data_IF_473259045016
#
_entry.id   IF_473259045016
#
_cell.length_a   1.000
_cell.length_b   1.000
_cell.length_c   1.000
_cell.angle_alpha   90.00
_cell.angle_beta   90.00
_cell.angle_gamma   90.00
#
_symmetry.space_group_name_H-M   'P 1'
#
loop_
_entity.id
_entity.type
_entity.pdbx_description
1 polymer ?
#
# COMPACT_ATOMS: atom_id res chain seq x y z
N UNK A 1 -12.41 4.61 -2.77
CA UNK A 1 -11.11 5.35 -2.51
C UNK A 1 -10.66 4.34 -1.43
N UNK A 2 -9.12 3.97 -1.01
CA UNK A 2 -8.04 3.55 -0.23
C UNK A 2 -7.48 3.92 0.43
N UNK A 3 -6.94 3.83 1.53
CA UNK A 3 -6.23 4.18 2.33
C UNK A 3 -4.81 3.77 2.87
N UNK A 4 -4.03 3.93 2.82
CA UNK A 4 -2.62 3.53 2.48
C UNK A 4 -1.34 4.05 3.27
N UNK A 5 -1.07 2.85 4.25
CA UNK A 5 0.22 3.60 5.50
C UNK A 5 0.96 3.19 5.66
N UNK A 6 1.98 3.95 5.02
CA UNK A 6 3.59 2.92 5.19
C UNK A 6 4.09 3.18 6.11
N UNK A 7 4.68 1.85 6.83
CA UNK A 7 5.47 1.12 8.01
C UNK A 7 6.77 1.07 8.28
N UNK A 8 7.29 2.29 8.74
CA UNK A 8 8.54 2.35 8.50
C UNK A 8 9.28 0.85 10.09
N UNK A 9 10.11 0.20 8.91
CA UNK A 9 10.73 -0.92 10.16
C UNK A 9 11.53 -0.49 10.70
N UNK A 10 12.32 -1.73 11.83
CA UNK A 10 13.36 -1.41 12.33
C UNK A 10 15.00 -2.12 11.73
N UNK A 11 15.77 -2.88 12.40
CA UNK A 11 17.15 -3.19 11.23
C UNK A 11 16.80 -4.51 10.95
N UNK A 12 15.79 -5.24 11.73
CA UNK A 12 15.72 -6.22 11.83
C UNK A 12 14.35 -6.68 11.30
N UNK A 13 13.61 -5.73 11.26
CA UNK A 13 12.34 -5.70 10.76
C UNK A 13 11.58 -5.40 9.64
N UNK A 14 11.31 -5.27 8.30
CA UNK A 14 11.48 -4.80 7.32
C UNK A 14 10.30 -3.86 7.30
N UNK A 15 10.19 -2.71 6.17
CA UNK A 15 8.74 -2.06 6.37
C UNK A 15 7.63 -2.01 5.40
N UNK A 16 6.60 -2.23 5.83
CA UNK A 16 5.32 -2.59 5.48
C UNK A 16 4.49 -1.72 5.07
N UNK A 17 4.10 -2.33 4.07
CA UNK A 17 2.66 -1.25 3.54
C UNK A 17 1.34 -1.88 4.12
N UNK A 18 0.92 -1.17 4.35
CA UNK A 18 -0.91 -1.45 5.10
C UNK A 18 -1.89 -0.68 4.17
N UNK A 19 -2.75 -1.43 3.16
CA UNK A 19 -4.19 -0.92 2.55
C UNK A 19 -5.15 -1.08 3.25
N UNK A 20 -6.22 -0.27 3.69
CA UNK A 20 -7.44 -0.16 3.99
C UNK A 20 -8.69 0.24 2.68
N UNK A 21 -9.61 -0.14 3.12
CA UNK A 21 -10.68 0.30 2.55
C UNK A 21 -11.41 1.30 3.20
N UNK A 22 -12.65 2.02 2.30
CA UNK A 22 -13.02 3.43 2.72
C UNK A 22 -13.82 3.17 4.00
N UNK A 23 -14.66 1.87 4.77
CA UNK A 23 -14.36 1.43 6.26
C UNK A 23 -13.26 1.18 6.96
N UNK A 24 -12.41 1.42 6.58
CA UNK A 24 -11.06 1.00 7.32
C UNK A 24 -10.44 -0.04 7.67
N UNK A 25 -11.41 -1.36 6.82
CA UNK A 25 -10.71 -2.82 7.11
C UNK A 25 -9.91 -2.80 6.05
N UNK A 26 -9.09 -3.66 7.01
CA UNK A 26 -7.47 -4.10 5.86
C UNK A 26 -8.03 -4.88 4.99
N UNK A 27 -7.10 -4.02 3.88
CA UNK A 27 -7.14 -4.91 2.36
C UNK A 27 -6.43 -6.00 2.17
N UNK A 28 -5.28 -5.06 2.65
CA UNK A 28 -3.75 -5.75 2.36
C UNK A 28 -2.57 -5.38 3.27
N UNK A 29 -1.71 -6.23 3.20
CA UNK A 29 -0.50 -6.34 4.06
C UNK A 29 0.47 -6.34 3.64
N UNK A 30 1.83 -5.89 3.28
CA UNK A 30 2.95 -6.56 2.62
C UNK A 30 3.95 -5.62 2.82
N UNK A 31 5.24 -6.32 2.28
CA UNK A 31 6.67 -5.75 2.52
C UNK A 31 6.82 -4.40 1.87
N UNK A 32 6.99 -3.69 1.66
CA UNK A 32 7.27 -2.50 0.75
C UNK A 32 8.02 -2.55 -0.37
N UNK A 33 9.31 -3.61 -0.15
CA UNK A 33 10.03 -4.09 -1.10
C UNK A 33 9.58 -5.04 -1.95
N UNK A 34 7.98 -5.17 -1.47
CA UNK A 34 7.47 -6.20 -2.75
C UNK A 34 6.12 -5.81 -3.21
N UNK A 35 5.89 -4.43 -3.30
CA UNK A 35 4.82 -3.53 -3.72
C UNK A 35 3.73 -4.32 -4.99
N UNK A 36 4.28 -4.74 -5.82
CA UNK A 36 3.86 -5.12 -6.85
C UNK A 36 3.16 -6.56 -6.65
N UNK A 37 4.22 -7.58 -6.29
CA UNK A 37 3.41 -9.00 -5.62
C UNK A 37 2.79 -8.90 -4.71
N UNK A 38 2.75 -7.75 -4.12
CA UNK A 38 1.25 -7.47 -2.78
C UNK A 38 0.29 -7.07 -3.06
N UNK A 39 0.38 -6.60 -4.34
CA UNK A 39 -0.96 -6.05 -4.72
C UNK A 39 -1.14 -7.10 -5.65
N UNK A 40 -0.48 -7.69 -6.60
CA UNK A 40 -1.50 -9.19 -7.15
C UNK A 40 -1.66 -10.09 -6.04
N UNK A 41 -0.98 -10.65 -4.99
CA UNK A 41 -1.46 -11.41 -3.83
C UNK A 41 -2.97 -11.01 -3.43
N UNK A 42 -3.27 -10.17 -3.42
CA UNK A 42 -4.72 -9.05 -2.51
C UNK A 42 -5.32 -9.35 -3.52
N UNK A 43 -5.38 -9.48 -4.89
CA UNK A 43 -6.69 -9.27 -5.94
C UNK A 43 -6.33 -7.61 -6.01
N UNK A 44 -5.59 -6.70 -5.85
CA UNK A 44 -5.56 -4.94 -5.92
C UNK A 44 -5.17 -5.06 -7.34
N UNK A 45 -6.13 -4.42 -8.35
CA UNK A 45 -5.86 -4.35 -9.97
C UNK A 45 -4.89 -2.99 -9.53
N UNK A 46 -3.95 -2.92 -10.54
CA UNK A 46 -3.27 -1.91 -10.17
C UNK A 46 -2.41 -1.79 -11.96
N UNK A 47 -3.26 -2.10 -13.30
CA UNK A 47 -2.79 -1.97 -13.93
C UNK A 47 -1.65 -1.23 -15.40
N UNK A 48 -1.70 -0.09 -14.51
CA UNK A 48 -1.25 0.98 -15.06
C UNK A 48 0.04 1.37 -14.39
N UNK A 49 -0.02 0.46 -13.18
CA UNK A 49 1.62 0.75 -12.28
C UNK A 49 0.80 2.16 -11.14
N UNK A 50 0.34 2.71 -11.64
CA UNK A 50 -0.17 4.18 -10.91
C UNK A 50 0.01 3.87 -9.51
N UNK A 51 -0.98 2.58 -8.70
CA UNK A 51 -1.17 2.62 -7.21
C UNK A 51 0.53 2.73 -6.92
N UNK A 52 0.89 1.56 -7.45
CA UNK A 52 2.54 1.23 -6.85
C UNK A 52 3.73 2.21 -6.83
N UNK A 53 3.02 2.83 -7.87
CA UNK A 53 4.09 4.37 -8.08
C UNK A 53 3.76 5.20 -6.87
N UNK A 54 2.65 6.06 -6.79
CA UNK A 54 1.93 6.00 -5.19
C UNK A 54 2.35 5.79 -4.27
N UNK A 55 2.39 4.86 -3.76
CA UNK A 55 2.93 3.82 -2.53
C UNK A 55 4.60 4.13 -2.71
N UNK A 56 5.00 4.12 -3.68
CA UNK A 56 6.83 4.51 -3.71
C UNK A 56 6.72 6.23 -3.21
N UNK A 57 6.13 6.94 -3.91
CA UNK A 57 6.33 8.35 -3.11
C UNK A 57 5.93 8.55 -2.02
N UNK A 58 4.98 8.10 -1.61
CA UNK A 58 4.40 9.04 -0.14
C UNK A 58 5.26 8.50 1.01
N UNK A 59 5.30 9.44 1.99
CA UNK A 59 6.29 9.56 3.36
C UNK A 59 5.39 8.23 4.28
N UNK A 60 6.44 7.50 5.14
CA UNK A 60 5.84 6.59 6.20
C UNK A 60 5.32 7.39 7.71
N UNK A 61 4.45 6.78 7.69
CA UNK A 61 3.57 7.13 9.18
C UNK A 61 2.47 7.90 8.90
N UNK A 62 2.01 8.18 7.85
CA UNK A 62 0.79 8.88 7.70
C UNK A 62 -0.21 8.36 6.72
N UNK A 63 -1.46 8.38 6.84
CA UNK A 63 -2.32 7.57 6.05
C UNK A 63 -2.13 8.39 4.82
N UNK A 64 -2.80 7.63 3.87
CA UNK A 64 -2.98 8.62 2.52
C UNK A 64 -3.90 8.03 1.66
N UNK A 65 -4.37 9.06 0.70
CA UNK A 65 -5.83 8.48 0.23
C UNK A 65 -5.46 8.16 -1.32
N UNK A 66 -5.77 7.65 -2.13
CA UNK A 66 -5.96 7.25 -3.25
C UNK A 66 -7.36 6.50 -3.93
N UNK A 67 -7.69 7.01 -4.94
CA UNK A 67 -8.59 6.76 -5.69
C UNK A 67 -8.19 5.93 -7.01
N UNK A 68 -8.83 4.79 -6.59
CA UNK A 68 -8.19 2.90 -7.43
C UNK A 68 -9.39 3.66 -8.61
N UNK A 69 -10.44 4.44 -9.09
CA UNK A 69 -11.48 4.63 -9.71
C UNK A 69 -10.85 5.13 -11.13
N UNK A 70 -9.71 6.18 -10.97
CA UNK A 70 -9.45 7.37 -12.11
C UNK A 70 -8.20 6.80 -12.88
#
# INVERSE_FOLDING_TARGET
>A
MIHILKIKGTDKIPDFVQIRDNNLSLRAYFRADQIEGGLKKNNINDEQGKLMEYIKSIPFGKIFKFNENE
#
